data_IF_311918247250
#
_entry.id   IF_311918247250
#
_cell.length_a   1.000
_cell.length_b   1.000
_cell.length_c   1.000
_cell.angle_alpha   90.00
_cell.angle_beta   90.00
_cell.angle_gamma   90.00
#
_symmetry.space_group_name_H-M   'P 1'
#
loop_
_entity.id
_entity.type
_entity.pdbx_description
1 polymer ?
#
# COMPACT_ATOMS: atom_id res chain seq x y z
N UNK A 1 14.92 10.88 40.56
CA UNK A 1 15.83 11.54 39.79
C UNK A 1 15.16 11.62 38.57
N UNK A 2 14.50 13.39 37.58
CA UNK A 2 13.71 13.47 37.25
C UNK A 2 13.77 12.65 36.26
N UNK A 3 12.67 11.53 35.38
CA UNK A 3 12.32 11.58 34.04
C UNK A 3 12.61 12.60 32.88
N UNK A 4 13.52 13.23 32.36
CA UNK A 4 13.49 14.11 31.35
C UNK A 4 12.83 12.84 30.06
N UNK A 5 11.80 12.89 29.50
CA UNK A 5 11.34 12.68 28.50
C UNK A 5 12.06 13.76 27.41
N UNK A 6 12.54 13.66 26.18
CA UNK A 6 12.52 14.56 25.16
C UNK A 6 11.73 13.85 23.96
N UNK A 7 10.76 14.85 23.59
CA UNK A 7 10.24 14.44 22.31
C UNK A 7 11.14 14.89 21.06
N UNK A 8 11.48 14.02 20.19
CA UNK A 8 12.47 13.82 18.56
C UNK A 8 11.63 14.41 17.95
N UNK A 9 10.78 13.80 17.76
CA UNK A 9 9.44 14.12 16.57
C UNK A 9 7.49 13.57 16.74
N UNK A 10 7.16 14.42 15.81
CA UNK A 10 5.80 13.85 16.07
C UNK A 10 5.36 13.94 15.05
N UNK A 11 4.51 12.82 14.66
CA UNK A 11 3.86 12.29 13.54
C UNK A 11 1.90 12.66 14.06
N UNK A 12 1.24 12.85 13.00
CA UNK A 12 0.15 13.02 13.09
C UNK A 12 -0.35 12.40 12.11
N UNK A 13 -1.15 11.50 12.30
CA UNK A 13 -2.34 10.95 10.81
C UNK A 13 -4.02 11.23 11.27
N UNK A 14 -4.77 11.60 10.02
CA UNK A 14 -5.55 12.10 9.83
C UNK A 14 -6.30 10.93 8.70
N UNK A 15 -7.34 10.57 9.56
CA UNK A 15 -8.02 9.54 8.82
C UNK A 15 -9.32 10.19 8.08
N UNK A 16 -10.08 9.48 7.02
CA UNK A 16 -10.70 10.27 6.04
C UNK A 16 -11.82 8.49 5.78
N UNK A 17 -12.53 8.44 6.81
CA UNK A 17 -13.54 6.91 6.38
C UNK A 17 -14.56 6.92 4.92
N UNK A 18 -14.35 6.08 4.33
CA UNK A 18 -15.05 6.27 3.01
C UNK A 18 -16.24 5.04 3.43
N UNK A 19 -17.34 5.43 2.74
CA UNK A 19 -18.89 4.49 2.78
C UNK A 19 -18.99 4.32 1.73
N UNK A 20 -18.48 4.66 0.37
CA UNK A 20 -18.94 4.07 -0.82
C UNK A 20 -18.13 4.31 -2.03
N UNK A 21 -17.64 3.28 -2.60
CA UNK A 21 -16.98 3.69 -3.81
C UNK A 21 -17.33 3.30 -5.12
N UNK A 22 -17.40 4.21 -6.20
CA UNK A 22 -17.94 4.25 -7.49
C UNK A 22 -16.96 4.21 -8.60
N UNK A 23 -17.20 3.94 -9.68
CA UNK A 23 -15.97 4.10 -10.98
C UNK A 23 -16.66 5.68 -11.73
N UNK A 24 -16.38 6.44 -12.24
CA UNK A 24 -16.80 7.42 -12.69
C UNK A 24 -15.20 7.66 -13.48
N UNK A 25 -15.85 9.00 -14.48
CA UNK A 25 -14.97 9.35 -15.10
C UNK A 25 -13.31 10.43 -14.57
N UNK A 26 -13.74 10.64 -13.60
CA UNK A 26 -12.64 10.90 -12.53
C UNK A 26 -12.50 10.47 -11.00
N UNK A 27 -11.13 11.06 -10.63
CA UNK A 27 -11.17 10.87 -9.15
C UNK A 27 -11.53 11.66 -8.75
N UNK A 28 -12.81 11.93 -7.10
CA UNK A 28 -12.94 12.67 -6.46
C UNK A 28 -13.54 12.23 -5.24
N UNK A 29 -13.18 12.33 -4.43
CA UNK A 29 -13.21 12.38 -2.86
C UNK A 29 -14.19 13.80 -1.96
N UNK A 30 -15.65 13.14 -1.63
CA UNK A 30 -16.43 14.02 -1.43
C UNK A 30 -17.65 13.08 -0.63
N UNK A 31 -17.97 13.79 0.67
CA UNK A 31 -18.62 13.24 1.71
C UNK A 31 -18.79 12.05 1.62
N UNK A 32 -17.26 11.38 2.03
CA UNK A 32 -17.07 10.14 2.14
C UNK A 32 -17.46 8.63 1.37
N UNK A 33 -17.32 9.18 -0.10
CA UNK A 33 -17.59 9.07 -1.28
C UNK A 33 -16.28 9.15 -2.01
N UNK A 34 -15.17 7.43 -2.62
CA UNK A 34 -14.44 7.79 -3.03
C UNK A 34 -14.86 7.21 -4.82
N UNK A 35 -14.80 8.12 -5.61
CA UNK A 35 -14.81 8.15 -7.15
C UNK A 35 -13.44 7.57 -7.83
N UNK A 36 -13.13 6.84 -8.19
CA UNK A 36 -12.41 6.52 -9.37
C UNK A 36 -12.47 6.08 -10.35
N UNK A 37 -11.82 6.67 -11.22
CA UNK A 37 -11.53 6.23 -12.96
C UNK A 37 -10.30 4.95 -13.55
N UNK A 38 -10.79 4.72 -14.32
CA UNK A 38 -10.34 3.81 -14.46
C UNK A 38 -9.12 3.84 -15.94
N UNK A 39 -9.80 5.70 -16.94
CA UNK A 39 -8.66 5.94 -17.48
C UNK A 39 -7.37 6.64 -17.54
N UNK A 40 -6.65 5.80 -16.43
CA UNK A 40 -5.10 6.61 -15.98
C UNK A 40 -4.70 4.93 -16.97
N UNK A 41 -4.62 4.06 -16.86
CA UNK A 41 -4.38 3.23 -17.07
C UNK A 41 -4.08 2.67 -19.02
N UNK A 42 -5.15 3.55 -19.39
CA UNK A 42 -4.92 3.69 -21.17
C UNK A 42 -3.49 4.77 -21.32
N UNK A 43 -3.42 5.66 -20.66
CA UNK A 43 -2.32 6.87 -20.50
C UNK A 43 -1.09 6.32 -20.24
N UNK A 44 -0.92 5.17 -19.06
CA UNK A 44 0.72 4.48 -18.62
C UNK A 44 0.68 3.32 -18.78
N UNK A 45 -0.03 2.24 -19.69
CA UNK A 45 0.44 0.94 -19.82
C UNK A 45 1.42 0.87 -21.03
N UNK A 46 1.44 1.81 -22.14
CA UNK A 46 1.91 2.52 -22.65
C UNK A 46 3.73 2.97 -22.21
N UNK A 47 3.97 3.12 -21.07
CA UNK A 47 5.11 3.26 -20.49
C UNK A 47 5.85 2.02 -19.94
N UNK A 48 4.83 1.06 -19.90
CA UNK A 48 5.85 -0.68 -18.93
C UNK A 48 5.81 -1.72 -20.62
N UNK A 49 6.83 -2.06 -20.18
CA UNK A 49 7.42 -3.01 -20.88
C UNK A 49 6.93 -4.32 -20.74
N UNK A 50 6.51 -5.15 -19.73
CA UNK A 50 6.24 -6.55 -19.64
C UNK A 50 4.27 -6.47 -18.95
N UNK A 51 3.87 -5.24 -18.84
CA UNK A 51 2.58 -5.35 -18.78
C UNK A 51 1.55 -5.43 -19.92
N UNK A 52 0.63 -6.24 -19.94
CA UNK A 52 -0.28 -6.75 -21.38
C UNK A 52 -1.48 -5.82 -20.86
N UNK A 53 -2.22 -5.65 -19.86
CA UNK A 53 -3.09 -5.50 -19.39
C UNK A 53 -3.66 -4.97 -17.74
N UNK A 54 -4.55 -4.31 -17.81
CA UNK A 54 -4.79 -3.45 -16.12
C UNK A 54 -6.54 -4.06 -15.60
N UNK A 55 -6.91 -4.77 -15.38
CA UNK A 55 -8.56 -4.73 -15.13
C UNK A 55 -8.47 -4.26 -13.34
N UNK A 56 -9.39 -3.22 -13.57
CA UNK A 56 -9.77 -2.90 -12.09
C UNK A 56 -11.62 -3.36 -12.00
N UNK A 57 -11.84 -3.89 -11.14
CA UNK A 57 -13.21 -4.04 -10.37
C UNK A 57 -13.65 -3.48 -8.89
N UNK A 58 -14.63 -3.10 -8.52
CA UNK A 58 -14.83 -2.75 -6.77
C UNK A 58 -15.50 -4.04 -6.47
N UNK A 59 -15.03 -4.40 -5.31
CA UNK A 59 -15.34 -4.85 -4.42
C UNK A 59 -16.23 -4.43 -3.50
N UNK A 60 -17.54 -4.71 -3.27
CA UNK A 60 -18.35 -4.68 -1.94
C UNK A 60 -17.78 -5.35 -0.65
N UNK A 61 -18.24 -4.42 0.36
CA UNK A 61 -18.57 -5.04 1.72
C UNK A 61 -18.77 -6.20 1.33
N UNK A 62 -18.47 -7.42 2.01
CA UNK A 62 -19.13 -9.01 2.34
C UNK A 62 -19.07 -9.65 0.69
N UNK A 63 -19.02 -9.21 -0.19
CA UNK A 63 -18.83 -9.78 -1.72
C UNK A 63 -17.54 -11.05 -1.74
N UNK A 64 -16.71 -11.39 -0.76
CA UNK A 64 -15.71 -11.45 -1.47
C UNK A 64 -16.01 -13.18 -1.47
N UNK A 65 -17.32 -13.82 -1.89
CA UNK A 65 -17.56 -15.09 -2.49
C UNK A 65 -17.18 -15.24 -3.86
N UNK A 66 -15.90 -15.14 -4.23
CA UNK A 66 -15.63 -14.86 -5.74
C UNK A 66 -14.31 -15.12 -5.76
N UNK A 67 -13.93 -15.28 -7.39
CA UNK A 67 -12.73 -15.86 -8.13
C UNK A 67 -12.06 -14.92 -7.74
N UNK A 68 -10.27 -14.78 -7.59
CA UNK A 68 -9.41 -13.85 -7.42
C UNK A 68 -8.16 -14.71 -8.61
N UNK A 69 -7.18 -13.52 -8.93
CA UNK A 69 -5.72 -14.97 -9.82
C UNK A 69 -4.67 -14.05 -7.91
N UNK A 70 -4.06 -14.58 -7.95
CA UNK A 70 -2.84 -14.35 -7.01
C UNK A 70 -2.64 -12.89 -6.71
N UNK A 71 -2.99 -12.82 -5.45
CA UNK A 71 -2.74 -11.29 -4.63
C UNK A 71 -1.42 -11.07 -4.27
N UNK A 72 -0.92 -10.07 -4.83
CA UNK A 72 0.43 -9.66 -4.74
C UNK A 72 0.20 -8.92 -3.56
N UNK A 73 -0.12 -7.83 -3.22
CA UNK A 73 0.17 -6.94 -2.09
C UNK A 73 -1.66 -6.40 -2.00
N UNK A 74 -1.79 -5.90 -0.63
CA UNK A 74 -2.69 -4.77 -0.46
C UNK A 74 -2.46 -3.33 0.56
N UNK A 75 -2.59 -2.35 -0.11
CA UNK A 75 -2.29 -1.05 -0.07
C UNK A 75 -3.20 -0.39 0.57
N UNK A 76 -2.58 -0.16 1.79
CA UNK A 76 -3.74 1.15 1.94
C UNK A 76 -3.41 2.34 1.25
N UNK A 77 -4.62 3.42 1.22
CA UNK A 77 -4.42 4.51 0.97
C UNK A 77 -3.46 6.18 1.81
N UNK A 78 -2.75 6.16 1.74
CA UNK A 78 -2.15 7.02 2.24
C UNK A 78 -1.11 8.51 1.82
N UNK A 79 -0.86 9.58 2.09
CA UNK A 79 -0.21 10.28 1.79
C UNK A 79 0.31 11.12 2.88
N UNK A 80 1.75 11.51 2.30
CA UNK A 80 1.84 12.77 3.31
C UNK A 80 1.41 14.53 2.99
N UNK A 81 1.16 15.13 3.93
CA UNK A 81 0.28 16.25 3.62
C UNK A 81 1.66 17.31 4.06
N UNK A 82 2.50 16.88 4.97
CA UNK A 82 3.30 17.77 5.49
C UNK A 82 4.43 16.83 6.30
N UNK A 83 5.71 17.27 5.95
CA UNK A 83 7.26 16.73 6.81
C UNK A 83 7.22 15.31 5.78
N UNK A 84 8.11 14.13 6.53
CA UNK A 84 8.58 12.83 5.85
C UNK A 84 7.72 11.84 6.40
N UNK A 85 8.10 10.89 6.25
CA UNK A 85 8.02 9.38 6.67
C UNK A 85 8.42 9.72 8.45
N UNK A 86 7.74 9.22 9.12
CA UNK A 86 7.23 9.09 10.53
C UNK A 86 7.12 10.53 11.75
N UNK A 87 7.28 11.71 10.76
CA UNK A 87 7.12 12.79 11.31
C UNK A 87 5.94 13.88 10.57
N UNK A 88 5.27 14.88 11.02
CA UNK A 88 4.54 15.71 10.26
C UNK A 88 3.30 15.18 10.40
N UNK A 89 2.67 15.56 8.98
CA UNK A 89 0.91 15.11 8.64
C UNK A 89 0.78 13.80 8.00
N UNK A 90 0.04 12.92 7.92
CA UNK A 90 -0.20 12.03 7.20
C UNK A 90 -1.71 11.74 6.75
N UNK A 91 -2.14 11.84 5.85
CA UNK A 91 -3.57 11.63 5.78
C UNK A 91 -3.95 10.07 5.30
N UNK A 92 -5.20 9.54 5.59
CA UNK A 92 -5.30 7.95 5.50
C UNK A 92 -6.73 7.59 5.14
N UNK A 93 -6.62 7.28 3.70
CA UNK A 93 -8.11 6.66 3.71
C UNK A 93 -8.89 5.33 4.62
N UNK A 94 -9.52 5.41 4.93
CA UNK A 94 -9.88 4.29 5.68
C UNK A 94 -11.72 3.75 5.30
N UNK A 95 -12.02 2.36 5.40
CA UNK A 95 -12.99 1.89 4.72
C UNK A 95 -12.72 1.70 3.21
N UNK A 96 -11.72 1.77 2.72
CA UNK A 96 -11.29 1.28 1.03
C UNK A 96 -9.64 0.37 1.60
N UNK A 97 -9.58 -0.34 0.40
CA UNK A 97 -8.68 -1.18 0.06
C UNK A 97 -8.25 -0.75 -1.38
N UNK A 98 -6.74 -0.68 -2.05
CA UNK A 98 -6.08 -1.20 -3.37
C UNK A 98 -5.75 -2.85 -2.90
N UNK A 99 -6.19 -4.01 -3.88
CA UNK A 99 -5.96 -5.25 -3.80
C UNK A 99 -4.83 -5.29 -5.45
N UNK A 100 -3.89 -5.83 -5.33
CA UNK A 100 -3.33 -5.98 -6.54
C UNK A 100 -3.22 -7.35 -6.39
N UNK A 101 -3.73 -8.18 -7.86
CA UNK A 101 -3.82 -9.57 -8.23
C UNK A 101 -2.68 -9.69 -9.64
N UNK A 102 -1.67 -10.43 -9.85
CA UNK A 102 -1.30 -11.18 -10.92
C UNK A 102 -1.40 -12.29 -11.96
N UNK A 103 -1.47 -12.42 -13.39
CA UNK A 103 -1.46 -13.67 -13.32
C UNK A 103 -0.62 -13.34 -14.80
N UNK A 104 0.25 -14.26 -15.47
CA UNK A 104 0.77 -13.76 -16.96
C UNK A 104 -0.37 -14.52 -18.28
N UNK A 105 0.32 -13.83 -19.66
CA UNK A 105 -0.39 -14.12 -20.54
C UNK A 105 -1.04 -15.55 -21.00
N UNK A 106 0.22 -16.62 -20.43
CA UNK A 106 0.03 -18.21 -20.62
C UNK A 106 -1.41 -18.66 -19.59
N UNK A 107 -1.32 -17.68 -18.53
CA UNK A 107 -2.41 -18.18 -17.49
C UNK A 107 -1.59 -18.89 -16.02
N UNK A 108 -0.33 -18.42 -16.20
CA UNK A 108 0.68 -18.76 -14.49
C UNK A 108 0.50 -17.76 -14.09
N UNK A 109 0.32 -17.59 -12.54
CA UNK A 109 0.15 -17.15 -11.63
C UNK A 109 1.30 -16.29 -10.92
N UNK A 110 1.18 -15.19 -10.77
CA UNK A 110 2.44 -14.18 -10.30
C UNK A 110 2.55 -14.45 -8.73
N UNK A 111 3.04 -15.91 -8.47
CA UNK A 111 3.89 -16.00 -6.97
C UNK A 111 4.95 -17.09 -7.20
N UNK A 112 6.03 -17.15 -6.25
CA UNK A 112 6.77 -17.99 -6.51
C UNK A 112 6.34 -19.24 -5.05
N UNK A 113 6.41 -19.10 -4.26
CA UNK A 113 6.13 -19.96 -3.33
C UNK A 113 4.94 -19.93 -2.35
N UNK A 114 3.68 -20.84 -2.76
CA UNK A 114 1.67 -20.69 -2.19
C UNK A 114 1.32 -19.74 -3.07
N UNK A 115 0.42 -20.17 -3.81
CA UNK A 115 -0.48 -19.50 -4.91
C UNK A 115 -1.57 -19.01 -3.55
N UNK A 116 -1.97 -17.60 -4.17
CA UNK A 116 -3.54 -17.30 -2.92
C UNK A 116 -4.30 -16.84 -4.10
N UNK A 117 -4.51 -17.64 -6.03
CA UNK A 117 -5.61 -17.29 -6.11
C UNK A 117 -6.86 -18.19 -5.61
N UNK A 118 -7.81 -18.73 -6.03
CA UNK A 118 -8.68 -19.12 -6.15
C UNK A 118 -9.92 -18.20 -4.95
N UNK A 119 -10.82 -18.80 -4.58
CA UNK A 119 -12.29 -18.08 -3.89
C UNK A 119 -11.49 -17.02 -2.67
N UNK A 120 -11.56 -15.73 -2.91
CA UNK A 120 -11.12 -14.83 -2.04
C UNK A 120 -11.55 -15.00 -0.79
N UNK A 121 -12.56 -15.15 -0.19
CA UNK A 121 -12.53 -15.20 1.04
C UNK A 121 -11.88 -16.74 1.67
N UNK A 122 -11.62 -17.18 1.13
CA UNK A 122 -10.59 -18.18 1.54
C UNK A 122 -9.29 -18.35 1.54
N UNK A 123 -8.75 -17.09 1.04
CA UNK A 123 -7.41 -16.64 0.39
C UNK A 123 -6.83 -15.52 1.11
N UNK A 124 -8.03 -14.26 1.27
CA UNK A 124 -7.56 -12.91 2.03
C UNK A 124 -8.62 -12.88 3.68
N UNK A 125 -7.06 -12.80 4.27
CA UNK A 125 -7.86 -12.74 5.62
C UNK A 125 -7.58 -11.37 6.19
N UNK A 126 -9.49 -11.26 6.59
CA UNK A 126 -10.12 -9.73 6.59
C UNK A 126 -10.10 -9.42 8.19
N UNK A 127 -9.88 -8.62 8.62
CA UNK A 127 -10.02 -7.90 10.03
C UNK A 127 -8.60 -7.81 10.84
N UNK A 128 -7.69 -7.88 9.97
CA UNK A 128 -5.92 -7.64 11.09
C UNK A 128 -5.44 -6.41 10.21
N UNK A 129 -4.69 -5.94 11.04
CA UNK A 129 -3.48 -4.81 10.96
C UNK A 129 -2.67 -5.30 9.55
N UNK A 130 -3.18 -4.23 8.78
CA UNK A 130 -2.90 -3.70 7.29
C UNK A 130 -3.59 -4.50 6.45
N UNK A 131 -4.94 -5.41 6.72
CA UNK A 131 -5.69 -5.95 5.62
C UNK A 131 -6.91 -5.42 5.73
N UNK A 132 -7.82 -5.25 4.76
CA UNK A 132 -9.31 -5.13 4.94
C UNK A 132 -10.18 -5.56 6.12
N UNK A 133 -11.14 -4.86 6.82
CA UNK A 133 -12.38 -5.41 7.36
C UNK A 133 -13.44 -6.04 6.75
N UNK A 134 -14.03 -6.71 6.91
CA UNK A 134 -15.44 -7.38 6.63
C UNK A 134 -16.10 -6.31 5.95
N UNK A 135 -16.37 -4.77 6.43
CA UNK A 135 -16.94 -4.32 5.85
C UNK A 135 -16.63 -3.00 5.08
N UNK A 136 -15.21 -2.80 4.85
CA UNK A 136 -14.59 -2.19 3.84
C UNK A 136 -14.66 -2.32 2.47
N UNK A 137 -14.49 -1.97 1.40
CA UNK A 137 -14.26 -1.67 0.01
C UNK A 137 -13.01 -2.36 -0.74
N UNK A 138 -12.95 -2.96 -1.36
CA UNK A 138 -11.80 -3.18 -1.76
C UNK A 138 -11.57 -2.71 -3.91
N UNK A 139 -10.57 -1.85 -3.91
CA UNK A 139 -10.44 -1.79 -5.52
C UNK A 139 -9.46 -3.00 -6.03
N UNK A 140 -9.93 -3.94 -6.50
CA UNK A 140 -9.30 -5.08 -7.06
C UNK A 140 -8.37 -4.15 -8.15
N UNK A 141 -7.17 -4.44 -8.91
CA UNK A 141 -6.69 -4.01 -9.99
C UNK A 141 -5.83 -5.18 -10.35
N UNK A 142 -6.41 -6.44 -11.13
CA UNK A 142 -5.41 -7.46 -12.09
C UNK A 142 -4.52 -6.89 -12.87
N UNK A 143 -3.31 -7.24 -12.76
CA UNK A 143 -2.76 -7.46 -13.63
C UNK A 143 -2.23 -8.47 -14.55
N UNK A 144 -2.16 -8.15 -15.96
CA UNK A 144 -1.89 -9.49 -16.32
C UNK A 144 -0.13 -8.96 -17.36
N UNK A 145 0.39 -9.67 -16.71
CA UNK A 145 1.61 -9.63 -17.76
C UNK A 145 1.55 -10.65 -19.06
N UNK A 146 2.96 -10.14 -19.57
CA UNK A 146 2.93 -10.56 -20.94
C UNK A 146 3.51 -11.90 -20.33
N UNK A 147 3.39 -12.81 -21.13
CA UNK A 147 4.14 -14.41 -21.36
C UNK A 147 5.12 -14.77 -20.48
N UNK A 148 5.36 -15.63 -19.33
CA UNK A 148 6.58 -15.85 -18.88
C UNK A 148 7.16 -14.64 -18.01
N UNK A 149 6.44 -13.99 -18.04
CA UNK A 149 7.16 -12.50 -16.91
C UNK A 149 6.73 -12.72 -15.47
N UNK A 150 6.14 -13.88 -14.94
CA UNK A 150 5.49 -14.00 -14.04
C UNK A 150 6.55 -14.23 -12.75
N UNK A 151 7.18 -14.32 -13.13
CA UNK A 151 8.88 -14.33 -12.15
C UNK A 151 9.87 -13.47 -12.39
N UNK A 152 9.49 -12.86 -13.26
CA UNK A 152 10.50 -11.31 -13.86
C UNK A 152 10.59 -10.43 -12.91
N UNK A 153 11.26 -10.59 -11.50
CA UNK A 153 11.60 -9.13 -10.92
C UNK A 153 11.38 -7.60 -11.48
N UNK A 154 11.89 -7.64 -12.68
CA UNK A 154 11.58 -5.95 -13.54
C UNK A 154 9.91 -6.10 -13.80
N UNK A 155 9.59 -7.26 -13.85
CA UNK A 155 8.07 -7.17 -14.83
C UNK A 155 7.43 -6.74 -13.28
N UNK A 156 7.54 -7.47 -12.10
CA UNK A 156 6.55 -7.54 -10.99
C UNK A 156 7.22 -6.04 -10.30
N UNK A 157 7.81 -5.10 -10.62
CA UNK A 157 8.60 -3.70 -10.05
C UNK A 157 8.26 -2.70 -10.91
N UNK A 158 7.43 -3.06 -12.85
CA UNK A 158 6.58 -2.76 -13.36
C UNK A 158 5.17 -2.63 -13.11
N UNK A 159 4.77 -3.77 -12.73
CA UNK A 159 3.31 -3.82 -12.27
C UNK A 159 2.94 -2.92 -10.70
N UNK A 160 3.91 -3.28 -9.44
CA UNK A 160 3.84 -2.53 -8.38
C UNK A 160 3.83 -0.94 -8.71
N UNK A 161 4.92 -0.54 -9.98
CA UNK A 161 4.87 1.26 -10.11
C UNK A 161 3.59 1.46 -11.06
N UNK A 162 3.11 0.61 -11.75
CA UNK A 162 1.57 0.85 -12.51
C UNK A 162 0.42 1.11 -11.22
N UNK A 163 0.32 0.29 -10.50
CA UNK A 163 -0.64 -0.03 -9.33
C UNK A 163 -0.42 1.65 -8.62
N UNK A 164 0.85 1.65 -8.12
CA UNK A 164 1.71 3.08 -7.01
C UNK A 164 0.53 4.50 -8.05
N UNK A 165 1.15 3.94 -9.41
CA UNK A 165 0.66 6.01 -10.35
C UNK A 165 -1.15 5.72 -9.84
N UNK A 166 -1.69 4.44 -10.28
CA UNK A 166 -3.16 4.72 -9.64
C UNK A 166 -3.30 5.14 -8.31
N UNK A 167 -3.29 4.79 -7.43
CA UNK A 167 -2.85 5.14 -6.06
C UNK A 167 -2.37 6.47 -5.57
N UNK A 168 -1.37 6.76 -6.43
CA UNK A 168 -0.63 8.12 -6.35
C UNK A 168 -2.00 9.60 -7.34
N UNK A 169 -3.08 8.91 -7.99
CA UNK A 169 -3.74 9.76 -8.18
C UNK A 169 -4.86 10.17 -7.28
N UNK A 170 -5.15 8.82 -6.36
CA UNK A 170 -6.01 9.05 -5.36
C UNK A 170 -5.43 10.31 -4.13
N UNK A 171 -3.93 10.01 -3.65
CA UNK A 171 -3.19 10.25 -2.91
C UNK A 171 -3.77 12.44 -3.51
N UNK A 172 -3.57 12.21 -4.77
CA UNK A 172 -2.90 13.53 -5.31
C UNK A 172 -4.59 14.62 -4.65
N UNK A 173 -5.58 13.58 -4.84
CA UNK A 173 -6.69 14.44 -4.31
C UNK A 173 -7.16 14.49 -2.34
N UNK A 174 -6.52 13.52 -1.90
CA UNK A 174 -6.67 13.11 -0.59
C UNK A 174 -5.70 13.92 0.27
N UNK A 175 -4.78 15.10 -0.48
CA UNK A 175 -3.87 15.79 0.18
C UNK A 175 -4.34 16.93 0.04
N UNK A 176 -5.47 17.56 -0.59
CA UNK A 176 -6.06 18.44 -0.73
C UNK A 176 -7.52 18.52 -0.57
N UNK A 177 -8.05 17.53 0.56
CA UNK A 177 -9.28 17.63 1.15
C UNK A 177 -9.33 18.57 2.28
N UNK A 178 -10.09 18.94 2.69
CA UNK A 178 -10.47 19.72 4.10
C UNK A 178 -10.00 19.30 5.27
N UNK A 179 -8.82 19.70 5.74
CA UNK A 179 -7.61 19.65 6.82
C UNK A 179 -9.06 19.14 8.34
N UNK A 180 -10.06 19.84 8.37
CA UNK A 180 -11.22 19.36 9.32
C UNK A 180 -11.85 18.02 9.33
N UNK A 181 -12.11 17.37 7.98
CA UNK A 181 -12.91 16.80 7.70
C UNK A 181 -12.72 15.19 8.34
N UNK A 182 -11.79 14.52 8.94
CA UNK A 182 -11.22 13.68 9.36
C UNK A 182 -11.92 12.65 10.33
N UNK A 183 -12.01 12.02 10.32
CA UNK A 183 -13.18 10.99 11.11
C UNK A 183 -12.45 10.86 12.34
N UNK A 184 -10.98 10.03 12.23
CA UNK A 184 -10.10 10.42 13.60
C UNK A 184 -8.53 10.49 13.17
N UNK A 185 -8.16 11.23 14.53
CA UNK A 185 -6.86 11.78 14.28
C UNK A 185 -6.09 10.65 15.44
N UNK A 186 -5.04 10.65 15.58
CA UNK A 186 -3.81 10.18 16.01
C UNK A 186 -2.79 10.22 16.05
N UNK A 187 -2.34 11.02 17.32
CA UNK A 187 -1.19 11.74 17.93
C UNK A 187 0.13 10.61 17.94
N UNK A 188 1.39 10.62 17.41
CA UNK A 188 2.59 9.49 17.73
C UNK A 188 3.80 10.18 17.72
N UNK A 189 4.22 9.84 19.40
CA UNK A 189 5.74 10.94 19.53
C UNK A 189 6.82 10.18 19.51
N UNK A 190 7.81 10.13 18.98
CA UNK A 190 9.28 9.65 18.81
C UNK A 190 10.24 10.01 19.89
N UNK A 191 10.38 9.78 21.38
CA UNK A 191 10.45 9.76 22.59
C UNK A 191 11.80 9.28 23.24
N UNK A 192 13.02 10.33 23.42
CA UNK A 192 13.85 9.42 24.58
C UNK A 192 13.72 9.79 25.97
N UNK A 193 13.64 8.17 26.51
CA UNK A 193 13.84 8.04 27.97
C UNK A 193 14.68 7.92 28.68
N UNK A 194 15.59 9.06 28.99
CA UNK A 194 16.60 8.62 30.01
C UNK A 194 16.95 7.64 30.59
N UNK A 195 17.60 7.09 30.92
CA UNK A 195 17.86 5.54 32.34
C UNK A 195 16.77 4.85 31.98
N UNK A 196 15.92 4.60 30.88
CA UNK A 196 15.12 3.23 30.95
C UNK A 196 15.86 2.39 30.24
N UNK A 197 15.67 1.03 29.82
CA UNK A 197 16.19 -0.05 29.05
C UNK A 197 15.55 0.47 27.61
N UNK A 198 16.67 0.22 26.74
CA UNK A 198 16.44 0.46 24.94
C UNK A 198 15.75 -0.96 24.54
N UNK A 199 14.74 -0.82 23.73
CA UNK A 199 14.08 -2.04 23.37
C UNK A 199 14.16 -1.45 21.62
N UNK A 200 14.66 -3.10 21.18
CA UNK A 200 14.51 -2.88 19.26
C UNK A 200 13.51 -3.97 19.10
N UNK A 201 12.62 -3.67 18.22
CA UNK A 201 12.45 -5.25 17.22
C UNK A 201 12.54 -5.60 16.26
N UNK A 202 12.85 -6.73 15.99
CA UNK A 202 13.90 -7.16 14.96
C UNK A 202 12.58 -7.59 13.42
N UNK A 203 12.22 -7.55 12.45
CA UNK A 203 11.72 -7.94 11.51
C UNK A 203 12.56 -8.25 10.75
N UNK A 204 12.17 -9.71 10.51
CA UNK A 204 12.97 -10.35 9.37
C UNK A 204 12.27 -10.30 7.85
N UNK A 205 12.44 -10.53 7.23
CA UNK A 205 11.77 -10.01 5.85
C UNK A 205 12.71 -10.88 5.06
N UNK A 206 12.03 -11.64 3.98
CA UNK A 206 13.13 -12.83 2.60
C UNK A 206 13.33 -11.19 1.99
N UNK A 207 14.34 -11.49 1.17
CA UNK A 207 15.28 -10.42 0.11
C UNK A 207 16.02 -11.36 -0.85
N UNK A 208 15.27 -11.94 -1.38
CA UNK A 208 15.85 -13.28 -2.62
C UNK A 208 15.01 -13.41 -3.60
N UNK A 209 14.99 -13.37 -4.81
CA UNK A 209 13.63 -13.74 -5.91
C UNK A 209 13.11 -12.32 -6.17
N UNK A 210 12.11 -12.91 -7.34
CA UNK A 210 11.28 -11.80 -7.87
C UNK A 210 10.73 -10.97 -6.67
N UNK A 211 9.76 -11.77 -6.01
CA UNK A 211 8.60 -11.41 -5.30
C UNK A 211 9.19 -10.96 -4.27
N UNK A 212 10.01 -11.95 -3.41
CA UNK A 212 10.33 -11.48 -1.98
C UNK A 212 11.46 -9.91 -1.82
N UNK A 213 11.10 -9.21 -2.73
CA UNK A 213 11.78 -7.98 -2.34
C UNK A 213 11.13 -6.71 -1.58
N UNK A 214 11.48 -5.77 -0.99
CA UNK A 214 11.01 -4.67 -0.22
C UNK A 214 11.25 -3.86 -0.30
N UNK A 215 9.91 -2.98 -1.04
CA UNK A 215 10.97 -1.41 -0.67
C UNK A 215 10.36 -0.63 0.37
N UNK A 216 11.84 0.36 0.81
CA UNK A 216 12.13 0.98 2.47
C UNK A 216 11.97 2.27 2.14
N UNK A 217 11.06 3.14 2.96
CA UNK A 217 11.38 4.32 3.02
C UNK A 217 10.87 4.99 1.78
N UNK A 218 9.76 4.92 1.38
CA UNK A 218 9.11 5.18 -0.17
C UNK A 218 8.59 6.74 -0.34
N UNK A 219 8.17 7.80 -0.99
CA UNK A 219 8.02 9.24 -0.83
C UNK A 219 6.55 9.44 0.41
N UNK A 220 5.72 8.12 -0.49
CA UNK A 220 4.13 8.68 -0.16
C UNK A 220 4.38 7.23 0.78
N UNK A 221 3.48 7.04 1.63
CA UNK A 221 3.49 5.88 3.03
C UNK A 221 2.75 4.70 2.02
N UNK A 222 3.49 3.60 2.27
CA UNK A 222 3.20 2.45 1.23
C UNK A 222 3.06 2.68 -0.22
N UNK A 223 4.15 3.64 -0.69
CA UNK A 223 4.21 3.97 -2.02
C UNK A 223 5.64 2.90 -2.69
N UNK A 224 5.51 3.52 -3.84
CA UNK A 224 6.45 2.76 -4.71
C UNK A 224 7.56 3.83 -4.96
N UNK A 225 7.02 4.87 -5.86
CA UNK A 225 8.65 5.80 -6.30
C UNK A 225 9.36 6.33 -4.88
N UNK A 226 10.32 6.41 -5.12
CA UNK A 226 11.55 6.59 -4.12
C UNK A 226 11.97 5.55 -3.13
N UNK A 227 11.17 4.51 -3.10
CA UNK A 227 11.64 3.75 -1.72
C UNK A 227 12.86 2.77 -2.73
N UNK A 228 13.19 2.06 -1.45
CA UNK A 228 14.72 1.11 -1.82
C UNK A 228 14.04 -0.22 -1.42
N UNK A 229 15.03 -0.68 -2.77
CA UNK A 229 14.50 -1.96 -2.74
C UNK A 229 15.60 -2.78 -1.49
N UNK A 230 15.45 -3.85 -0.76
CA UNK A 230 16.41 -4.14 0.44
C UNK A 230 17.69 -5.24 -0.20
N UNK A 231 16.86 -5.80 -1.71
CA UNK A 231 17.79 -6.90 -2.82
C UNK A 231 19.13 -5.79 -3.12
N UNK A 232 18.42 -4.79 -3.54
CA UNK A 232 19.57 -3.77 -4.53
C UNK A 232 20.45 -3.18 -3.17
N UNK A 233 19.96 -3.01 -2.05
CA UNK A 233 21.10 -2.63 -0.65
C UNK A 233 21.47 -3.79 -0.09
N UNK A 234 21.63 -4.75 -0.87
CA UNK A 234 22.08 -6.01 -0.62
C UNK A 234 21.74 -6.47 1.17
N UNK A 235 20.67 -6.68 1.36
CA UNK A 235 19.83 -7.23 2.43
C UNK A 235 20.54 -6.52 3.77
N UNK A 236 21.31 -5.53 3.59
CA UNK A 236 22.26 -4.99 5.43
C UNK A 236 20.47 -4.57 5.78
N UNK A 237 20.83 -4.75 7.04
CA UNK A 237 20.09 -4.34 8.32
C UNK A 237 19.54 -3.05 8.63
N UNK A 238 18.09 -2.51 8.10
CA UNK A 238 17.91 -1.26 8.36
C UNK A 238 17.47 -0.86 9.50
N UNK A 239 17.74 0.44 10.28
CA UNK A 239 16.95 0.81 11.60
C UNK A 239 15.59 1.78 11.27
N UNK A 240 14.72 1.37 11.36
CA UNK A 240 13.45 2.78 11.49
C UNK A 240 13.04 3.08 12.86
N UNK A 241 12.46 4.36 12.90
CA UNK A 241 12.29 4.82 14.25
C UNK A 241 10.54 3.82 13.75
N UNK A 242 9.78 4.02 15.25
CA UNK A 242 8.87 3.45 15.49
C UNK A 242 8.07 4.40 14.28
N UNK A 243 7.74 5.78 14.32
CA UNK A 243 6.98 6.34 13.65
C UNK A 243 6.85 6.00 11.92
N UNK A 244 8.51 6.02 11.72
CA UNK A 244 8.66 5.31 10.23
C UNK A 244 8.23 4.40 9.64
N UNK A 245 7.57 3.33 11.04
CA UNK A 245 7.36 1.76 10.53
C UNK A 245 5.79 1.96 10.53
N UNK A 246 4.96 2.95 11.36
CA UNK A 246 3.76 3.04 11.14
C UNK A 246 3.34 3.98 10.24
N UNK A 247 3.71 5.24 9.91
CA UNK A 247 4.05 6.12 8.47
C UNK A 247 4.10 5.08 7.00
N UNK A 248 4.26 3.70 7.16
CA UNK A 248 4.50 3.28 6.06
C UNK A 248 5.61 3.17 5.28
N UNK A 249 6.35 3.19 5.85
CA UNK A 249 8.08 3.13 5.69
C UNK A 249 7.85 1.46 5.00
N UNK A 250 7.19 0.38 4.98
CA UNK A 250 7.66 -0.25 4.40
C UNK A 250 6.66 -0.54 3.15
N UNK A 251 6.85 -1.55 1.65
CA UNK A 251 6.16 -2.21 1.36
C UNK A 251 6.38 -3.41 0.51
N UNK A 252 5.50 -4.52 0.73
CA UNK A 252 5.94 -5.29 0.59
C UNK A 252 5.92 -5.78 -1.52
N UNK A 253 6.40 -6.29 -1.66
CA UNK A 253 6.58 -6.84 -3.43
C UNK A 253 5.94 -7.79 -3.53
N UNK A 254 5.18 -8.89 -2.73
CA UNK A 254 4.46 -9.70 -2.63
C UNK A 254 4.21 -10.32 -0.88
#
# INVERSE_FOLDING_TARGET
>A
MKTDERILRRLVIKTYHIEDVVLGNRILISNRRLQISAGIFDKILTKFNHIQDIAIEIIPPKAHDRWTNSIMDIIPISTKVLGKLGEGITHTLTGVYVMMTGIDGAGNQVAEFGSSEGVLKEKLYLNRAGTPAEDDYIISLNLTLKEGQGTNRAAILEAHRACDLFVQEIRDKLKKVDARGYTEKHEFFDKIRMNRKRVAIVKQVAGQGAMYDNLILPQEPSGFAGGRSIIDLGNVPILLTPNEYRDGALRAMT
#
